data_IF_007366375753
#
_entry.id   IF_007366375753
#
_cell.length_a   1.000
_cell.length_b   1.000
_cell.length_c   1.000
_cell.angle_alpha   90.00
_cell.angle_beta   90.00
_cell.angle_gamma   90.00
#
_symmetry.space_group_name_H-M   'P 1'
#
loop_
_entity.id
_entity.type
_entity.pdbx_description
1 polymer ?
#
# COMPACT_ATOMS: atom_id res chain seq x y z
N UNK A 1 -2.68 -15.56 -21.77
CA UNK A 1 -3.33 -14.85 -21.13
C UNK A 1 -2.03 -13.90 -20.53
N UNK A 2 -2.26 -12.59 -20.78
CA UNK A 2 -0.93 -11.58 -20.04
C UNK A 2 -1.17 -11.84 -18.39
N UNK A 3 0.01 -12.47 -17.31
CA UNK A 3 0.17 -12.07 -16.10
C UNK A 3 -0.07 -10.82 -15.55
N UNK A 4 -1.02 -10.74 -14.40
CA UNK A 4 -0.82 -9.28 -14.09
C UNK A 4 0.39 -8.46 -13.70
N UNK A 5 0.48 -7.69 -12.92
CA UNK A 5 1.67 -6.99 -12.75
C UNK A 5 2.66 -7.49 -11.07
N UNK A 6 3.77 -7.60 -11.19
CA UNK A 6 4.05 -8.46 -9.87
C UNK A 6 5.73 -7.27 -9.52
N UNK A 7 5.63 -7.34 -7.93
CA UNK A 7 6.91 -6.71 -7.77
C UNK A 7 7.07 -6.77 -6.31
N UNK A 8 8.48 -6.75 -6.42
CA UNK A 8 9.21 -6.60 -4.88
C UNK A 8 8.83 -5.22 -3.46
N UNK A 9 8.32 -4.06 -4.61
CA UNK A 9 8.18 -3.48 -3.56
C UNK A 9 7.11 -2.08 -4.19
N UNK A 10 6.23 -1.81 -3.16
CA UNK A 10 5.37 -0.75 -4.03
C UNK A 10 4.90 0.16 -2.93
N UNK A 11 4.75 1.17 -3.77
CA UNK A 11 4.11 2.49 -2.81
C UNK A 11 2.68 3.07 -3.12
N UNK A 12 1.99 2.92 -1.72
CA UNK A 12 0.61 3.19 -1.89
C UNK A 12 0.56 4.40 -1.54
N UNK A 13 -1.16 5.25 -1.67
CA UNK A 13 -1.14 6.43 -1.15
C UNK A 13 -2.34 6.10 -1.36
N UNK A 14 -2.97 6.22 0.15
CA UNK A 14 -4.55 6.53 0.42
C UNK A 14 -4.56 7.91 1.09
N UNK A 15 -5.62 8.25 -0.02
CA UNK A 15 -6.34 9.79 0.03
C UNK A 15 -7.27 9.92 1.40
N UNK A 16 -7.40 10.73 2.05
CA UNK A 16 -8.61 10.77 3.28
C UNK A 16 -8.42 9.06 3.73
N UNK A 17 -7.84 8.73 4.76
CA UNK A 17 -7.69 7.69 5.00
C UNK A 17 -8.70 7.82 6.31
N UNK A 18 -8.79 8.74 7.33
CA UNK A 18 -9.78 8.75 8.34
C UNK A 18 -10.88 8.22 7.95
N UNK A 19 -11.82 9.06 6.66
CA UNK A 19 -12.89 9.25 6.00
C UNK A 19 -13.13 7.94 5.36
N UNK A 20 -12.35 7.02 4.76
CA UNK A 20 -12.51 5.48 4.53
C UNK A 20 -11.91 4.73 5.69
N UNK A 21 -12.23 4.60 7.06
CA UNK A 21 -11.93 3.81 8.29
C UNK A 21 -10.54 3.30 8.21
N UNK A 22 -9.23 3.67 7.07
CA UNK A 22 -7.63 3.65 7.29
C UNK A 22 -7.75 4.54 8.17
N UNK A 23 -7.43 3.68 9.16
CA UNK A 23 -6.79 3.95 10.79
C UNK A 23 -4.77 3.29 10.62
N UNK A 24 -4.46 3.68 10.93
CA UNK A 24 -2.54 3.26 11.18
C UNK A 24 -2.93 1.99 11.24
N UNK A 25 -3.57 1.40 12.44
CA UNK A 25 -3.67 0.32 12.97
C UNK A 25 -4.15 -0.88 11.42
N UNK A 26 -5.82 -0.34 11.12
CA UNK A 26 -5.89 -1.15 9.89
C UNK A 26 -4.89 -1.41 9.13
N UNK A 27 -4.30 -0.46 8.60
CA UNK A 27 -3.16 -0.37 7.99
C UNK A 27 -1.85 -1.45 8.39
N UNK A 28 -1.96 -1.39 9.26
CA UNK A 28 -0.79 -2.61 9.69
C UNK A 28 -1.56 -3.65 9.89
N UNK A 29 -2.52 -3.85 10.29
CA UNK A 29 -3.42 -5.48 10.27
C UNK A 29 -3.00 -5.72 8.56
N UNK A 30 -3.25 -5.39 7.96
CA UNK A 30 -3.34 -5.61 6.51
C UNK A 30 -1.99 -5.49 5.86
N UNK A 31 -1.28 -5.28 6.31
CA UNK A 31 0.14 -5.76 5.85
C UNK A 31 0.65 -6.90 6.39
N UNK A 32 0.29 -7.02 8.01
CA UNK A 32 0.97 -8.23 8.40
C UNK A 32 0.26 -9.73 8.13
N UNK A 33 -1.11 -9.23 7.34
CA UNK A 33 -1.70 -10.00 6.47
C UNK A 33 -1.07 -11.01 5.37
N UNK A 34 -0.09 -9.88 4.60
CA UNK A 34 1.15 -10.62 3.28
C UNK A 34 2.02 -11.33 4.13
N UNK A 35 2.30 -12.16 3.71
CA UNK A 35 2.84 -13.59 4.37
C UNK A 35 4.65 -12.94 3.65
N UNK A 36 4.41 -12.93 3.06
CA UNK A 36 5.92 -12.20 2.03
C UNK A 36 6.37 -10.98 2.65
N UNK A 37 5.64 -10.19 3.23
CA UNK A 37 5.89 -8.94 3.25
C UNK A 37 7.24 -8.92 4.38
N UNK A 38 9.00 -8.22 4.02
CA UNK A 38 9.63 -8.42 4.99
C UNK A 38 9.78 -6.89 5.40
N UNK A 39 9.21 -5.71 4.95
CA UNK A 39 9.52 -4.36 5.18
C UNK A 39 8.65 -3.54 5.29
N UNK A 40 7.86 -2.49 5.77
CA UNK A 40 7.13 -1.43 5.32
C UNK A 40 7.17 -0.23 6.12
N UNK A 41 6.51 0.44 6.06
CA UNK A 41 7.09 1.87 6.85
C UNK A 41 5.39 2.64 5.96
N UNK A 42 4.71 3.67 7.19
CA UNK A 42 4.30 4.95 6.13
C UNK A 42 4.62 5.75 7.38
N UNK A 43 4.03 7.09 6.32
CA UNK A 43 3.87 8.28 6.89
C UNK A 43 2.93 8.89 6.46
N UNK A 44 2.30 9.87 7.04
CA UNK A 44 1.44 10.87 6.70
C UNK A 44 2.05 12.37 6.18
N UNK A 45 1.22 12.83 5.43
CA UNK A 45 1.56 14.09 4.40
C UNK A 45 0.19 14.83 4.39
N UNK A 46 0.29 16.15 4.32
CA UNK A 46 -0.78 17.01 4.06
C UNK A 46 -0.78 17.94 2.65
N UNK A 47 -1.62 17.66 2.04
CA UNK A 47 -1.18 18.40 0.93
C UNK A 47 -1.48 19.34 0.64
N UNK A 48 -1.05 20.52 -0.70
CA UNK A 48 -1.41 21.62 -0.59
C UNK A 48 -2.76 22.50 -0.24
N UNK A 49 -4.47 21.12 -0.33
CA UNK A 49 -5.23 21.67 0.04
C UNK A 49 -6.01 21.75 1.41
N UNK A 50 -4.94 20.97 2.08
CA UNK A 50 -5.25 20.33 3.91
C UNK A 50 -5.36 19.36 3.58
N UNK A 51 -5.56 18.39 2.50
CA UNK A 51 -6.09 16.58 2.17
C UNK A 51 -5.22 16.06 2.89
N UNK A 52 -5.49 14.99 3.48
CA UNK A 52 -4.99 13.88 4.33
C UNK A 52 -4.41 13.00 3.48
N UNK A 53 -3.04 12.30 3.68
CA UNK A 53 -2.45 11.55 2.78
C UNK A 53 -1.26 10.39 3.69
N UNK A 54 -2.00 8.97 3.24
CA UNK A 54 -1.32 8.19 4.19
C UNK A 54 -0.28 7.07 2.98
N UNK A 55 1.16 7.44 3.05
CA UNK A 55 1.90 6.44 1.86
C UNK A 55 2.41 5.46 2.80
N UNK A 56 2.22 4.55 2.00
CA UNK A 56 2.60 3.41 2.57
C UNK A 56 3.46 2.35 1.70
N UNK A 57 4.92 2.16 2.27
CA UNK A 57 6.04 1.53 1.40
C UNK A 57 5.98 0.16 1.84
N UNK A 58 6.23 -0.97 0.65
CA UNK A 58 5.93 -2.20 1.44
C UNK A 58 6.58 -3.13 0.55
N UNK A 59 7.98 -4.04 0.92
CA UNK A 59 9.03 -4.58 0.52
C UNK A 59 8.49 -5.87 0.58
N UNK A 60 8.70 -6.86 -0.22
CA UNK A 60 8.12 -8.53 -0.19
C UNK A 60 9.67 -9.16 -0.42
N UNK A 61 9.65 -10.40 0.31
CA UNK A 61 10.60 -11.49 0.11
C UNK A 61 10.97 -12.18 -1.68
N UNK A 62 9.92 -12.02 -1.98
CA UNK A 62 9.82 -12.26 -3.22
C UNK A 62 8.39 -11.38 -4.09
N UNK A 63 8.25 -11.49 -5.57
CA UNK A 63 7.32 -10.78 -6.25
C UNK A 63 6.32 -11.00 -5.57
N UNK A 64 5.16 -9.89 -5.38
CA UNK A 64 4.13 -9.98 -5.41
C UNK A 64 2.85 -9.48 -6.00
N UNK A 65 1.83 -10.14 -6.61
CA UNK A 65 1.03 -9.28 -7.45
C UNK A 65 0.16 -8.90 -7.01
N UNK A 66 0.12 -7.47 -8.23
CA UNK A 66 -0.52 -6.29 -8.01
C UNK A 66 -1.68 -6.11 -7.69
N UNK A 67 -2.37 -7.27 -8.09
CA UNK A 67 -4.07 -8.13 -7.72
C UNK A 67 -3.85 -8.52 -6.47
N UNK A 68 -3.16 -8.70 -5.60
CA UNK A 68 -3.47 -9.06 -4.54
C UNK A 68 -2.97 -7.81 -3.48
N UNK A 69 -2.21 -7.02 -3.78
CA UNK A 69 -1.82 -6.01 -3.26
C UNK A 69 -3.02 -4.92 -3.20
N UNK A 70 -3.74 -4.72 -4.67
CA UNK A 70 -4.83 -4.07 -4.85
C UNK A 70 -6.02 -4.46 -3.82
N UNK A 71 -6.44 -5.73 -3.88
CA UNK A 71 -7.53 -6.48 -3.14
C UNK A 71 -6.99 -5.98 -1.42
N UNK A 72 -6.16 -6.33 -1.18
CA UNK A 72 -5.73 -5.82 0.45
C UNK A 72 -5.98 -4.38 0.69
N UNK A 73 -5.84 -3.15 -0.12
CA UNK A 73 -6.19 -2.24 -0.59
C UNK A 73 -6.73 -1.12 -1.15
N UNK A 74 -8.12 -1.98 -1.55
CA UNK A 74 -8.40 -1.60 -2.77
C UNK A 74 -9.00 0.27 -3.13
N UNK A 75 -8.70 0.87 -2.05
CA UNK A 75 -9.13 2.29 -2.36
C UNK A 75 -7.77 3.23 -2.41
N UNK A 76 -6.58 2.44 -2.56
CA UNK A 76 -5.32 2.98 -2.62
C UNK A 76 -4.54 3.04 -4.36
N UNK A 77 -4.10 4.21 -4.24
CA UNK A 77 -3.36 4.47 -5.73
C UNK A 77 -2.20 3.55 -4.98
N UNK A 78 -2.30 2.82 -6.40
CA UNK A 78 -0.90 1.81 -5.82
C UNK A 78 0.60 1.97 -7.13
N UNK A 79 1.62 1.56 -6.91
CA UNK A 79 2.69 2.13 -7.79
C UNK A 79 3.67 1.30 -7.36
N UNK A 80 4.09 0.30 -8.47
CA UNK A 80 4.81 -0.86 -8.18
C UNK A 80 6.45 -0.13 -8.36
N UNK A 81 7.64 -0.15 -7.66
CA UNK A 81 8.75 0.50 -7.47
C UNK A 81 9.44 -0.73 -8.05
N UNK A 82 10.26 -0.07 -8.82
CA UNK A 82 11.54 -0.58 -9.42
C UNK A 82 12.73 0.15 -8.53
N UNK A 83 13.65 -1.12 -8.21
CA UNK A 83 14.79 -0.97 -7.67
C UNK A 83 15.86 -2.00 -7.27
#
# INVERSE_FOLDING_TARGET
MPRGKSSRKYQLTINNPLEHGWTHERIKENIRDFSGCVYWCLCDEVGENGTLHTHVYMAFRSEAEFSQVKRHFYEAHIEACRG
#
